data_IF_472495216522
#
_entry.id   IF_472495216522
#
_cell.length_a   1.000
_cell.length_b   1.000
_cell.length_c   1.000
_cell.angle_alpha   90.00
_cell.angle_beta   90.00
_cell.angle_gamma   90.00
#
_symmetry.space_group_name_H-M   'P 1'
#
loop_
_entity.id
_entity.type
_entity.pdbx_description
1 polymer ?
#
# COMPACT_ATOMS: atom_id res chain seq x y z
N UNK A 1 -34.79 -24.45 -4.92
CA UNK A 1 -34.44 -22.82 -3.78
C UNK A 1 -36.56 -22.76 -4.42
N UNK A 2 -36.59 -21.92 -2.92
CA UNK A 2 -38.25 -21.35 -2.86
C UNK A 2 -37.99 -20.17 -3.46
N UNK A 3 -39.10 -20.17 -4.23
CA UNK A 3 -39.43 -18.83 -5.12
C UNK A 3 -39.22 -17.46 -4.28
N UNK A 4 -38.48 -17.04 -4.68
CA UNK A 4 -38.48 -15.44 -4.38
C UNK A 4 -37.27 -15.28 -3.25
N UNK A 5 -36.48 -16.53 -3.20
CA UNK A 5 -35.30 -16.48 -2.04
C UNK A 5 -33.93 -16.10 -2.66
N UNK A 6 -33.54 -14.71 -2.29
CA UNK A 6 -32.24 -14.04 -2.59
C UNK A 6 -30.59 -15.17 -2.43
N UNK A 7 -29.90 -14.95 -2.70
CA UNK A 7 -28.50 -15.82 -2.29
C UNK A 7 -27.76 -14.24 -1.78
N UNK A 8 -26.96 -15.00 -0.48
CA UNK A 8 -26.16 -14.17 -0.09
C UNK A 8 -25.73 -13.17 -0.90
N UNK A 9 -25.25 -13.34 -1.79
CA UNK A 9 -24.55 -12.68 -3.03
C UNK A 9 -25.62 -11.69 -3.07
N UNK A 10 -26.41 -12.10 -3.88
CA UNK A 10 -27.93 -11.18 -4.42
C UNK A 10 -28.18 -9.82 -3.43
N UNK A 11 -28.15 -10.45 -2.22
CA UNK A 11 -28.37 -9.28 -0.93
C UNK A 11 -27.56 -8.45 -0.79
N UNK A 12 -26.31 -8.84 -0.95
CA UNK A 12 -24.76 -7.68 -0.84
C UNK A 12 -24.92 -6.87 -1.89
N UNK A 13 -25.29 -7.40 -3.32
CA UNK A 13 -25.34 -6.35 -4.33
C UNK A 13 -26.43 -5.63 -3.97
N UNK A 14 -27.64 -6.09 -3.31
CA UNK A 14 -28.65 -4.82 -3.40
C UNK A 14 -28.61 -4.18 -2.37
N UNK A 15 -27.63 -4.57 -1.62
CA UNK A 15 -27.04 -3.54 -0.41
C UNK A 15 -25.99 -1.92 -0.73
N UNK A 16 -25.56 -2.30 -2.05
CA UNK A 16 -24.33 -1.33 -2.05
C UNK A 16 -25.26 -0.44 -3.03
N UNK A 17 -26.50 -0.39 -3.59
CA UNK A 17 -26.91 0.53 -4.16
C UNK A 17 -27.48 1.46 -2.84
N UNK A 18 -27.76 1.04 -1.37
CA UNK A 18 -28.49 1.32 -0.87
C UNK A 18 -27.14 2.17 0.12
N UNK A 19 -26.38 1.73 0.30
CA UNK A 19 -24.61 2.57 0.95
C UNK A 19 -24.49 3.55 -0.02
N UNK A 20 -24.54 3.70 -1.42
CA UNK A 20 -24.04 4.41 -2.47
C UNK A 20 -24.44 6.04 -2.28
N UNK A 21 -25.80 5.97 -1.75
CA UNK A 21 -26.34 7.39 -1.48
C UNK A 21 -25.99 7.76 -0.09
N UNK A 22 -25.69 7.06 1.34
CA UNK A 22 -25.14 7.09 2.77
C UNK A 22 -24.43 7.55 2.83
N UNK A 23 -23.10 6.79 1.50
CA UNK A 23 -21.98 6.95 1.34
C UNK A 23 -21.61 8.36 1.00
N UNK A 24 -22.31 9.24 -0.29
CA UNK A 24 -21.94 11.00 -0.87
C UNK A 24 -22.37 11.56 0.23
N UNK A 25 -23.70 11.41 1.51
CA UNK A 25 -23.71 11.73 2.25
C UNK A 25 -22.88 12.11 3.15
N UNK A 26 -22.10 11.08 3.77
CA UNK A 26 -20.92 10.88 4.54
C UNK A 26 -19.78 11.22 4.53
N UNK A 27 -18.99 11.48 2.62
CA UNK A 27 -18.46 12.30 1.93
C UNK A 27 -17.99 13.57 1.79
N UNK A 28 -19.80 14.35 2.15
CA UNK A 28 -19.66 15.41 2.55
C UNK A 28 -19.49 16.07 3.40
N UNK A 29 -19.22 15.67 4.64
CA UNK A 29 -18.69 15.67 5.83
C UNK A 29 -17.54 16.18 5.96
N UNK A 30 -16.53 16.52 5.14
CA UNK A 30 -15.28 16.99 4.47
C UNK A 30 -13.80 16.18 5.02
N UNK A 31 -13.05 16.21 4.88
CA UNK A 31 -11.83 15.54 4.48
C UNK A 31 -11.49 14.91 6.09
N UNK A 32 -11.46 16.22 7.40
CA UNK A 32 -11.26 15.67 8.84
C UNK A 32 -12.36 14.41 9.32
N UNK A 33 -13.34 14.48 8.58
CA UNK A 33 -14.38 13.22 9.05
C UNK A 33 -14.02 11.84 8.13
N UNK A 34 -13.92 11.61 7.16
CA UNK A 34 -13.43 10.86 6.38
C UNK A 34 -12.44 10.19 6.75
N UNK A 35 -11.13 11.18 6.87
CA UNK A 35 -9.52 10.73 7.71
C UNK A 35 -9.80 9.98 8.89
N UNK A 36 -10.69 10.42 10.23
CA UNK A 36 -10.91 9.83 11.34
C UNK A 36 -11.48 8.50 11.12
N UNK A 37 -12.79 8.26 10.40
CA UNK A 37 -13.52 6.83 10.04
C UNK A 37 -12.17 5.79 9.25
N UNK A 38 -11.31 6.58 8.53
CA UNK A 38 -10.35 5.55 7.60
C UNK A 38 -9.57 5.16 8.61
N UNK A 39 -9.26 6.33 9.52
CA UNK A 39 -8.16 5.43 10.78
C UNK A 39 -8.51 4.81 11.62
N UNK A 40 -10.10 4.66 11.47
CA UNK A 40 -10.81 3.70 12.76
C UNK A 40 -10.94 2.58 11.51
N UNK A 41 -11.31 2.65 10.95
CA UNK A 41 -11.12 1.31 9.59
C UNK A 41 -10.17 0.27 9.48
N UNK A 42 -9.01 1.30 9.35
CA UNK A 42 -7.70 0.82 9.48
C UNK A 42 -7.23 0.45 10.76
N UNK A 43 -7.50 0.38 11.93
CA UNK A 43 -7.26 -0.24 13.11
C UNK A 43 -6.46 0.52 13.63
N UNK A 44 -6.01 2.11 13.43
CA UNK A 44 -5.48 3.03 14.13
C UNK A 44 -5.97 4.04 14.77
N UNK A 45 -5.81 3.77 16.03
CA UNK A 45 -5.96 5.48 16.89
C UNK A 45 -5.58 6.83 16.48
N UNK A 46 -4.52 6.98 15.77
CA UNK A 46 -4.23 8.05 14.75
C UNK A 46 -3.27 7.59 13.65
N UNK A 47 -2.72 8.73 13.11
CA UNK A 47 -1.49 8.86 12.44
C UNK A 47 -0.31 8.52 13.60
N UNK A 48 0.75 7.47 12.67
CA UNK A 48 1.47 7.19 14.02
C UNK A 48 2.44 8.41 13.67
N UNK A 49 3.22 8.62 14.94
CA UNK A 49 4.42 9.25 15.07
C UNK A 49 5.55 9.66 13.88
N UNK A 50 6.47 10.16 13.65
CA UNK A 50 6.88 10.43 12.87
C UNK A 50 8.98 9.71 12.80
N UNK A 51 8.66 9.26 14.43
CA UNK A 51 9.51 8.38 14.79
C UNK A 51 9.97 6.76 14.60
N UNK A 52 11.09 7.09 13.64
CA UNK A 52 11.72 5.47 13.37
C UNK A 52 13.50 5.63 13.98
N UNK A 53 13.55 4.16 13.74
CA UNK A 53 15.02 3.53 13.91
C UNK A 53 15.50 3.01 12.83
N UNK A 54 16.56 3.85 12.44
CA UNK A 54 17.21 3.65 10.81
C UNK A 54 18.25 2.26 11.27
N UNK A 55 18.49 0.98 10.78
CA UNK A 55 19.51 0.17 10.58
C UNK A 55 19.82 0.03 9.77
N UNK A 56 21.08 0.22 9.08
CA UNK A 56 21.88 -0.13 7.95
C UNK A 56 22.25 -1.66 8.40
N UNK A 57 22.17 -2.54 7.00
CA UNK A 57 22.13 -3.77 6.94
C UNK A 57 23.22 -4.06 5.81
N UNK A 58 23.93 -3.28 5.23
CA UNK A 58 24.45 -3.28 3.56
C UNK A 58 24.95 -2.21 3.24
N UNK A 59 25.88 -2.45 2.56
CA UNK A 59 25.99 -0.92 1.18
C UNK A 59 27.36 -2.02 0.04
N UNK A 60 26.67 -1.53 -1.25
CA UNK A 60 27.16 -1.93 -2.31
C UNK A 60 27.56 -0.67 -3.30
N UNK A 61 28.55 -0.44 -3.19
CA UNK A 61 29.20 0.60 -4.37
C UNK A 61 29.77 0.00 -5.77
N UNK A 62 28.98 0.42 -6.69
CA UNK A 62 28.89 0.12 -7.91
C UNK A 62 29.07 1.34 -9.24
N UNK A 63 29.63 1.23 -10.03
CA UNK A 63 30.23 2.11 -11.11
C UNK A 63 29.03 3.14 -11.12
N UNK A 64 27.69 2.85 -11.06
CA UNK A 64 26.39 3.79 -11.66
C UNK A 64 25.66 4.15 -10.85
N UNK A 65 25.91 3.61 -9.24
CA UNK A 65 25.29 3.74 -8.21
C UNK A 65 25.29 3.40 -7.07
N UNK A 66 25.31 4.03 -6.03
CA UNK A 66 25.03 3.49 -4.77
C UNK A 66 24.28 2.26 -3.84
N UNK A 67 24.19 1.77 -3.22
CA UNK A 67 23.50 0.52 -2.88
C UNK A 67 22.69 0.54 -1.55
N UNK A 68 22.74 1.02 -1.03
CA UNK A 68 22.30 0.60 0.83
C UNK A 68 20.81 -0.16 1.04
N UNK A 69 21.14 -1.07 2.15
CA UNK A 69 20.23 -1.74 2.37
C UNK A 69 19.67 -1.31 4.19
N UNK A 70 18.52 -1.31 4.50
CA UNK A 70 18.33 -0.77 5.78
C UNK A 70 16.81 -1.70 6.35
N UNK A 71 16.93 -1.89 7.53
CA UNK A 71 15.49 -2.00 8.46
C UNK A 71 14.86 -0.73 8.73
N UNK A 72 13.83 0.22 8.39
CA UNK A 72 13.09 0.70 9.42
C UNK A 72 12.35 0.09 10.25
N UNK A 73 12.73 0.53 11.77
CA UNK A 73 11.74 0.08 12.95
C UNK A 73 11.37 1.43 13.54
N UNK A 74 9.57 1.16 13.54
CA UNK A 74 8.72 1.82 14.49
C UNK A 74 8.33 1.03 15.52
N UNK A 75 8.34 1.61 16.71
CA UNK A 75 8.02 0.80 18.00
C UNK A 75 7.17 0.21 17.65
N UNK A 76 6.92 -0.77 18.79
CA UNK A 76 5.60 -2.13 18.09
C UNK A 76 4.81 -2.34 16.81
N UNK A 77 5.71 -1.78 15.83
CA UNK A 77 5.76 -2.49 14.16
C UNK A 77 6.43 -3.48 14.10
N UNK A 78 6.38 -3.59 13.01
CA UNK A 78 7.51 -4.87 12.25
C UNK A 78 8.57 -4.19 11.02
N UNK A 79 9.62 -4.38 11.58
CA UNK A 79 10.88 -3.53 10.62
C UNK A 79 10.13 -3.98 9.11
N UNK A 80 10.39 -2.59 8.59
CA UNK A 80 10.49 -2.73 6.68
C UNK A 80 11.87 -2.73 6.32
N UNK A 81 11.89 -3.80 5.61
CA UNK A 81 13.02 -3.79 4.73
C UNK A 81 13.11 -3.29 3.74
N UNK A 82 14.34 -2.67 3.66
CA UNK A 82 13.88 -1.40 1.94
C UNK A 82 15.79 -1.81 1.46
N UNK A 83 16.06 -1.13 0.05
CA UNK A 83 16.72 -1.61 -0.65
C UNK A 83 16.95 0.26 -0.76
N UNK A 84 17.97 1.27 -1.02
CA UNK A 84 17.89 2.27 -1.20
C UNK A 84 19.11 2.28 -2.68
N UNK A 85 18.81 2.86 -3.82
CA UNK A 85 19.83 2.44 -4.58
C UNK A 85 19.93 4.35 -5.17
N UNK A 86 20.73 4.90 -5.15
CA UNK A 86 21.39 6.59 -5.64
C UNK A 86 22.21 6.41 -6.52
N UNK A 87 21.60 6.72 -7.90
CA UNK A 87 22.45 6.73 -9.05
C UNK A 87 23.65 7.90 -9.06
N UNK A 88 24.46 7.51 -10.05
CA UNK A 88 25.94 8.43 -9.96
C UNK A 88 25.44 9.68 -10.48
N UNK A 89 24.12 9.62 -11.21
CA UNK A 89 23.49 10.49 -12.59
C UNK A 89 22.54 11.57 -11.18
N UNK A 90 21.94 11.19 -10.22
CA UNK A 90 21.22 11.54 -9.01
C UNK A 90 21.62 12.89 -8.47
N UNK A 91 20.62 13.90 -8.80
CA UNK A 91 20.77 15.48 -8.24
C UNK A 91 19.22 16.20 -7.19
N UNK A 92 19.50 17.13 -7.42
CA UNK A 92 18.55 17.69 -6.41
C UNK A 92 17.45 17.76 -6.72
N UNK A 93 16.88 17.73 -8.15
CA UNK A 93 15.75 17.50 -8.40
C UNK A 93 14.71 16.15 -9.10
N UNK A 94 16.13 14.89 -8.44
CA UNK A 94 15.58 13.57 -8.99
C UNK A 94 14.71 13.46 -8.01
N UNK A 95 13.20 12.46 -8.60
CA UNK A 95 12.59 11.93 -7.63
C UNK A 95 13.10 10.91 -7.00
N UNK A 96 12.62 10.52 -6.07
CA UNK A 96 12.49 8.92 -5.39
C UNK A 96 11.69 8.34 -5.53
N UNK A 97 11.51 7.30 -6.00
CA UNK A 97 10.24 6.21 -6.96
C UNK A 97 10.67 5.22 -5.68
N UNK A 98 9.58 5.27 -4.89
CA UNK A 98 9.47 4.24 -4.18
C UNK A 98 8.38 2.67 -4.62
N UNK A 99 9.24 1.97 -4.74
CA UNK A 99 8.53 1.21 -5.57
C UNK A 99 7.95 -0.36 -4.56
N UNK A 100 7.08 -0.71 -4.69
CA UNK A 100 6.19 -1.95 -3.86
C UNK A 100 5.86 -3.51 -5.08
N UNK A 101 6.51 -3.99 -5.25
CA UNK A 101 6.00 -5.43 -5.83
C UNK A 101 5.48 -6.12 -4.98
N UNK A 102 4.54 -6.46 -5.53
CA UNK A 102 3.94 -7.96 -4.76
C UNK A 102 4.83 -9.20 -4.97
N UNK A 103 5.91 -9.15 -5.36
CA UNK A 103 6.72 -10.41 -5.91
C UNK A 103 7.67 -10.25 -5.13
N UNK A 104 7.81 -8.65 -3.96
CA UNK A 104 9.39 -8.52 -3.95
C UNK A 104 9.93 -7.64 -4.55
N UNK A 105 10.81 -6.91 -3.78
CA UNK A 105 11.54 -5.90 -3.73
C UNK A 105 12.62 -5.75 -4.81
N UNK A 106 13.14 -7.68 -4.39
CA UNK A 106 14.14 -8.27 -5.54
C UNK A 106 13.69 -8.36 -7.28
N UNK A 107 12.29 -7.93 -7.50
CA UNK A 107 11.96 -8.51 -9.04
C UNK A 107 12.25 -7.30 -9.40
N UNK A 108 12.01 -5.95 -8.93
CA UNK A 108 12.23 -4.63 -9.86
C UNK A 108 13.57 -4.85 -10.20
N UNK A 109 14.76 -5.40 -9.08
CA UNK A 109 16.51 -5.83 -9.65
C UNK A 109 16.66 -6.46 -10.73
N UNK A 110 15.47 -7.49 -10.83
CA UNK A 110 15.56 -8.09 -12.19
C UNK A 110 14.90 -7.95 -13.32
N UNK A 111 14.67 -7.13 -13.31
CA UNK A 111 13.80 -6.06 -14.59
C UNK A 111 14.92 -5.32 -15.16
N UNK A 112 15.92 -5.63 -15.46
CA UNK A 112 16.90 -5.20 -16.22
C UNK A 112 16.65 -3.68 -16.97
N UNK A 113 16.24 -3.85 -17.87
CA UNK A 113 15.49 -2.50 -18.79
C UNK A 113 15.12 -1.64 -17.90
N UNK A 114 14.05 -1.87 -16.78
CA UNK A 114 13.40 -0.94 -16.30
C UNK A 114 14.26 -0.52 -15.03
N UNK A 115 15.44 -1.16 -14.58
CA UNK A 115 16.60 -1.02 -13.63
C UNK A 115 17.29 0.18 -14.22
N UNK A 116 17.91 -0.17 -15.65
CA UNK A 116 18.83 0.84 -16.49
C UNK A 116 18.38 1.80 -16.57
N UNK A 117 17.09 1.69 -17.07
CA UNK A 117 16.25 2.81 -17.82
C UNK A 117 16.35 4.18 -16.34
N UNK A 118 15.68 3.81 -15.18
CA UNK A 118 15.66 4.17 -13.90
C UNK A 118 17.44 4.81 -13.49
N UNK A 119 18.19 4.30 -13.68
CA UNK A 119 19.88 4.78 -13.32
C UNK A 119 20.05 5.56 -14.00
N UNK A 120 20.03 5.52 -15.66
CA UNK A 120 20.17 6.84 -16.74
C UNK A 120 19.26 7.40 -16.91
N UNK A 121 17.87 7.96 -16.23
CA UNK A 121 17.39 8.97 -16.00
C UNK A 121 17.63 9.68 -14.61
N UNK A 122 18.83 8.88 -13.66
CA UNK A 122 19.19 9.65 -12.20
C UNK A 122 17.61 9.58 -11.09
N UNK A 123 17.23 8.52 -11.48
CA UNK A 123 15.93 8.40 -10.59
C UNK A 123 16.30 7.75 -9.05
N UNK A 124 16.04 7.95 -8.08
CA UNK A 124 16.77 7.59 -6.83
C UNK A 124 15.42 6.43 -6.60
N UNK A 125 15.84 5.37 -6.64
CA UNK A 125 14.71 4.06 -6.01
C UNK A 125 15.08 3.89 -4.70
N UNK A 126 13.84 3.75 -4.48
CA UNK A 126 13.67 2.64 -2.34
C UNK A 126 12.40 1.98 -3.06
N UNK A 127 13.21 0.81 -2.95
CA UNK A 127 12.88 -0.65 -3.42
C UNK A 127 12.17 -1.23 -1.42
N UNK A 128 10.87 -1.57 -1.05
CA UNK A 128 10.65 -2.02 -0.16
C UNK A 128 9.42 -3.46 0.13
N UNK A 129 10.39 -4.39 0.87
CA UNK A 129 8.76 -5.41 0.94
C UNK A 129 8.53 -4.98 2.29
N UNK A 130 6.76 -4.65 2.13
CA UNK A 130 5.54 -4.49 3.15
C UNK A 130 5.55 -5.69 3.69
N UNK A 131 5.13 -5.60 5.15
CA UNK A 131 4.51 -6.87 6.07
C UNK A 131 4.02 -7.71 5.07
N UNK A 132 4.38 -9.15 5.41
CA UNK A 132 3.48 -10.32 4.97
C UNK A 132 4.24 -10.60 2.89
N UNK A 133 4.79 -9.79 2.99
CA UNK A 133 5.60 -10.39 1.33
C UNK A 133 6.78 -10.05 1.39
N UNK A 134 7.98 -10.87 0.24
CA UNK A 134 9.17 -10.76 0.11
C UNK A 134 9.88 -11.28 1.22
N UNK A 135 10.72 -10.40 1.96
CA UNK A 135 11.34 -10.91 2.90
C UNK A 135 11.12 -11.03 4.22
N UNK A 136 9.15 -10.80 4.46
CA UNK A 136 8.86 -10.53 5.54
C UNK A 136 7.63 -11.42 5.26
N UNK A 137 7.40 -12.55 4.15
CA UNK A 137 6.35 -13.34 4.14
C UNK A 137 7.02 -14.38 5.21
N UNK A 138 5.52 -15.03 5.42
CA UNK A 138 5.84 -15.77 6.66
C UNK A 138 6.16 -17.48 5.81
N UNK A 139 6.63 -18.37 7.13
CA UNK A 139 7.13 -19.76 6.54
C UNK A 139 5.80 -19.94 6.13
N UNK A 140 5.98 -21.17 4.85
CA UNK A 140 5.34 -21.93 3.95
C UNK A 140 4.12 -22.91 5.13
N UNK A 141 4.63 -23.12 6.05
CA UNK A 141 3.87 -24.02 7.13
C UNK A 141 2.93 -22.91 7.59
N UNK A 142 2.90 -21.78 8.00
CA UNK A 142 2.25 -20.99 8.34
C UNK A 142 0.66 -20.73 7.30
N UNK A 143 1.25 -20.45 5.96
CA UNK A 143 0.21 -20.05 4.69
C UNK A 143 -0.27 -21.56 4.30
N UNK A 144 -1.39 -21.54 3.84
CA UNK A 144 -2.80 -22.46 3.26
C UNK A 144 -2.60 -22.08 1.78
N UNK A 145 -1.95 -21.43 1.25
CA UNK A 145 -1.35 -21.05 0.19
C UNK A 145 -1.99 -22.17 -0.97
N UNK A 146 -2.39 -23.17 -0.81
CA UNK A 146 -2.91 -24.15 -1.64
C UNK A 146 -4.01 -23.95 -1.99
N UNK A 147 -4.99 -23.01 -1.11
CA UNK A 147 -6.83 -23.15 -1.41
C UNK A 147 -7.03 -21.70 -1.38
N UNK A 148 -6.49 -21.16 -1.02
CA UNK A 148 -6.45 -19.68 -0.50
C UNK A 148 -5.89 -18.96 -1.38
N UNK A 149 -5.08 -17.47 -0.46
CA UNK A 149 -3.99 -17.06 -0.82
C UNK A 149 -2.73 -17.23 0.21
N UNK A 150 -1.55 -16.52 -0.34
CA UNK A 150 -1.00 -16.59 1.26
C UNK A 150 -1.35 -16.06 2.43
N UNK A 151 -1.96 -14.97 2.44
CA UNK A 151 -2.41 -14.14 2.81
C UNK A 151 -3.97 -14.34 3.86
N UNK A 152 -4.16 -15.57 3.90
CA UNK A 152 -5.63 -15.34 3.94
C UNK A 152 -5.83 -15.61 5.55
N UNK A 153 -4.90 -16.35 6.01
CA UNK A 153 -5.23 -17.02 7.81
C UNK A 153 -4.66 -14.62 7.84
N UNK A 154 -3.51 -14.69 7.42
CA UNK A 154 -3.29 -13.21 8.27
C UNK A 154 -4.19 -12.21 8.49
N UNK A 155 -4.79 -12.46 7.26
CA UNK A 155 -5.93 -11.23 6.97
C UNK A 155 -7.08 -11.90 7.43
N UNK A 156 -7.65 -12.76 7.88
CA UNK A 156 -8.82 -13.00 8.83
C UNK A 156 -8.62 -13.06 10.17
N UNK A 157 -7.04 -13.32 11.07
CA UNK A 157 -7.23 -13.10 12.31
C UNK A 157 -6.57 -11.36 12.50
N UNK A 158 -5.85 -11.09 11.41
CA UNK A 158 -5.55 -9.47 11.52
C UNK A 158 -7.02 -8.53 11.65
N UNK A 159 -8.32 -9.05 10.95
CA UNK A 159 -9.36 -8.32 11.02
C UNK A 159 -10.27 -8.63 12.64
N UNK A 160 -9.88 -9.87 13.22
CA UNK A 160 -10.60 -10.49 14.41
C UNK A 160 -10.02 -10.12 15.79
N UNK A 161 -8.71 -9.44 15.48
CA UNK A 161 -7.91 -8.43 16.68
C UNK A 161 -8.03 -6.62 16.15
N UNK A 162 -9.09 -6.30 15.45
CA UNK A 162 -8.84 -5.26 14.75
C UNK A 162 -7.34 -4.00 14.38
N UNK A 163 -6.74 -5.39 14.12
CA UNK A 163 -5.67 -4.41 13.38
C UNK A 163 -5.68 -5.02 11.80
N UNK A 164 -6.44 -4.66 11.05
CA UNK A 164 -6.45 -5.79 9.82
C UNK A 164 -5.26 -5.28 8.83
N UNK A 165 -4.54 -6.10 7.78
CA UNK A 165 -2.87 -5.98 7.35
C UNK A 165 -3.44 -4.87 6.08
N UNK A 166 -3.93 -4.49 5.75
CA UNK A 166 -4.05 -3.20 5.18
C UNK A 166 -3.91 -2.35 5.85
N UNK A 167 -4.49 -2.00 7.03
CA UNK A 167 -3.72 -0.89 7.85
C UNK A 167 -2.41 -1.05 8.32
N UNK A 168 -2.15 -1.54 8.34
CA UNK A 168 -0.44 -2.08 8.94
C UNK A 168 0.19 -1.91 7.79
N UNK A 169 0.12 -2.44 6.42
CA UNK A 169 0.64 -1.73 5.02
C UNK A 169 0.60 -0.37 4.44
N UNK A 170 -0.38 0.23 5.24
CA UNK A 170 -0.40 1.79 5.79
C UNK A 170 0.20 2.27 6.23
N UNK A 171 0.95 1.52 7.37
CA UNK A 171 2.17 1.96 8.69
C UNK A 171 3.17 1.72 7.75
N UNK A 172 3.63 0.68 7.18
CA UNK A 172 4.29 0.77 7.01
C UNK A 172 5.16 1.72 5.67
N UNK A 173 4.48 1.91 4.55
CA UNK A 173 4.41 2.94 4.14
C UNK A 173 4.28 4.47 4.33
N UNK A 174 3.73 4.33 5.52
CA UNK A 174 4.14 5.58 5.98
C UNK A 174 5.64 5.88 6.98
N UNK A 175 5.82 4.83 7.40
CA UNK A 175 7.71 4.79 8.37
C UNK A 175 8.15 5.29 6.38
N UNK A 176 8.40 4.36 5.51
CA UNK A 176 9.22 4.94 4.12
C UNK A 176 9.31 5.96 4.06
N UNK A 177 7.78 6.93 3.79
CA UNK A 177 8.16 8.32 4.19
C UNK A 177 8.64 9.06 5.11
N UNK A 178 8.91 8.53 6.51
CA UNK A 178 9.60 9.10 7.70
C UNK A 178 11.00 8.87 7.03
N UNK A 179 11.19 7.56 6.82
CA UNK A 179 12.64 7.30 5.95
C UNK A 179 13.32 8.80 4.82
N UNK A 180 12.47 9.13 4.08
CA UNK A 180 12.38 9.63 2.86
C UNK A 180 12.51 10.99 3.67
N UNK A 181 11.76 11.64 4.87
CA UNK A 181 11.86 12.27 5.42
C UNK A 181 13.64 13.07 6.31
N UNK A 182 13.93 12.25 6.69
CA UNK A 182 15.08 11.98 7.70
C UNK A 182 16.42 11.52 6.99
N UNK A 183 16.58 10.96 5.95
CA UNK A 183 17.87 10.46 5.21
C UNK A 183 18.22 11.55 4.84
N UNK A 184 19.50 11.68 4.80
CA UNK A 184 20.64 12.96 3.95
C UNK A 184 20.39 13.10 2.48
N UNK A 185 20.05 11.74 2.04
CA UNK A 185 19.92 11.88 0.63
C UNK A 185 18.90 11.88 -0.02
N UNK A 186 18.05 11.93 0.48
CA UNK A 186 16.39 11.90 0.31
C UNK A 186 15.36 12.70 0.55
N UNK A 187 16.19 13.39 1.64
CA UNK A 187 15.02 15.09 2.30
C UNK A 187 14.64 15.33 1.72
N UNK A 188 13.44 16.35 1.27
CA UNK A 188 13.16 17.29 0.06
C UNK A 188 13.31 17.01 -1.45
N UNK A 189 13.56 15.55 -1.43
CA UNK A 189 13.09 14.91 -2.99
C UNK A 189 11.39 14.85 -2.77
N UNK A 190 10.83 14.67 -4.10
CA UNK A 190 9.55 14.44 -4.53
C UNK A 190 9.32 13.13 -4.78
N UNK A 191 8.31 12.65 -3.45
CA UNK A 191 8.34 11.11 -3.39
C UNK A 191 7.00 10.45 -4.39
N UNK A 192 7.64 9.55 -5.42
CA UNK A 192 6.57 8.80 -5.88
C UNK A 192 6.14 7.63 -5.17
N UNK A 193 5.15 7.10 -5.89
CA UNK A 193 4.81 5.73 -5.44
C UNK A 193 4.35 4.79 -6.33
N UNK A 194 4.49 3.46 -6.56
CA UNK A 194 4.75 2.76 -7.71
C UNK A 194 4.25 1.41 -6.97
N UNK A 195 2.56 1.26 -7.01
CA UNK A 195 2.44 0.08 -6.45
C UNK A 195 1.80 -1.23 -6.99
N UNK A 196 2.09 -1.97 -7.52
CA UNK A 196 1.79 -3.22 -7.87
C UNK A 196 0.80 -4.28 -7.19
N UNK A 197 0.17 -5.13 -7.69
CA UNK A 197 -1.10 -5.85 -7.20
C UNK A 197 -1.78 -5.75 -5.92
N UNK A 198 -1.63 -6.16 -4.86
CA UNK A 198 -2.01 -6.20 -3.53
C UNK A 198 -1.66 -4.92 -2.93
N UNK A 199 -0.77 -4.27 -3.07
CA UNK A 199 -0.27 -2.62 -3.12
C UNK A 199 -1.09 -2.01 -2.94
N UNK A 200 -1.83 -1.74 -4.06
CA UNK A 200 -3.02 -0.17 -4.61
C UNK A 200 -3.54 0.35 -3.49
N UNK A 201 -4.63 -0.81 -2.86
CA UNK A 201 -5.65 -0.14 -2.04
C UNK A 201 -4.39 0.80 -0.79
N UNK A 202 -3.77 0.21 -0.11
CA UNK A 202 -3.12 0.58 1.20
C UNK A 202 -2.10 1.97 0.54
N UNK A 203 -1.78 1.94 -0.80
CA UNK A 203 -0.87 3.20 -1.78
C UNK A 203 -1.96 4.26 -1.30
N UNK A 204 -3.33 3.72 -2.34
CA UNK A 204 -4.38 5.08 -2.26
C UNK A 204 -4.14 5.49 -0.81
N UNK A 205 -4.68 4.89 0.38
CA UNK A 205 -4.91 5.04 1.88
C UNK A 205 -3.79 6.13 2.04
N UNK A 206 -2.77 5.27 2.19
CA UNK A 206 -1.77 6.74 2.40
C UNK A 206 -1.20 7.62 1.75
N UNK A 207 -1.36 7.91 0.32
CA UNK A 207 -1.58 9.12 -0.37
C UNK A 207 -2.67 10.09 -0.07
N UNK A 208 -3.53 9.50 0.74
CA UNK A 208 -5.34 9.95 1.09
C UNK A 208 -4.66 11.08 2.42
N UNK A 209 -3.65 10.37 3.36
CA UNK A 209 -3.24 10.25 5.04
C UNK A 209 -1.88 11.61 4.87
N UNK A 210 -1.02 11.08 4.13
CA UNK A 210 0.25 12.05 3.91
C UNK A 210 0.21 12.64 2.88
N UNK A 211 0.73 14.01 2.66
CA UNK A 211 1.20 15.02 1.90
C UNK A 211 2.11 14.84 1.05
N UNK A 212 3.09 14.12 1.61
CA UNK A 212 4.42 13.98 1.48
C UNK A 212 4.74 13.02 0.06
N UNK A 213 3.07 11.91 -0.12
CA UNK A 213 3.04 11.38 -1.42
C UNK A 213 3.18 12.33 -2.46
N UNK A 214 3.78 12.64 -3.44
CA UNK A 214 3.55 13.62 -4.79
C UNK A 214 2.45 12.80 -5.62
N UNK A 215 2.56 11.63 -5.70
CA UNK A 215 2.12 11.10 -7.41
C UNK A 215 2.15 9.54 -6.86
N UNK A 216 0.68 8.94 -7.21
CA UNK A 216 0.55 7.01 -6.77
C UNK A 216 0.56 6.60 -8.51
N UNK A 217 1.28 5.76 -8.50
CA UNK A 217 0.66 5.11 -9.96
C UNK A 217 0.77 3.39 -9.40
N UNK A 218 -0.20 2.81 -9.64
CA UNK A 218 -0.70 1.66 -9.74
C UNK A 218 -0.86 0.78 -11.00
N UNK A 219 -0.71 -0.52 -10.90
CA UNK A 219 -0.40 -1.77 -12.23
C UNK A 219 -1.29 -2.51 -11.25
N UNK A 220 -1.66 -3.65 -12.29
CA UNK A 220 -2.45 -5.06 -11.74
C UNK A 220 -3.44 -5.29 -10.21
N UNK A 221 -4.36 -4.11 -9.99
CA UNK A 221 -4.35 -4.04 -8.32
C UNK A 221 -6.35 -3.69 -9.11
N UNK A 222 -6.73 -4.04 -7.91
CA UNK A 222 -8.40 -3.54 -7.95
C UNK A 222 -8.29 -2.07 -7.49
N UNK A 223 -9.59 -1.78 -8.39
CA UNK A 223 -9.87 0.00 -8.81
C UNK A 223 -11.06 0.04 -7.99
N UNK A 224 -11.88 -0.69 -7.20
CA UNK A 224 -13.24 -0.20 -6.44
C UNK A 224 -13.43 -1.89 -5.66
N UNK A 225 -13.67 -1.64 -4.46
CA UNK A 225 -13.92 -2.85 -3.92
C UNK A 225 -15.53 -3.36 -4.01
N UNK A 226 -15.97 -2.46 -5.03
CA UNK A 226 -17.04 -2.97 -5.51
C UNK A 226 -17.37 -4.13 -6.27
N UNK A 227 -15.86 -3.79 -7.07
CA UNK A 227 -15.78 -5.39 -7.72
C UNK A 227 -15.73 -6.68 -7.26
N UNK A 228 -15.03 -6.63 -6.29
CA UNK A 228 -15.43 -8.10 -5.12
C UNK A 228 -16.73 -8.54 -4.68
N UNK A 229 -17.70 -7.65 -4.54
CA UNK A 229 -18.91 -8.33 -4.26
C UNK A 229 -19.94 -8.67 -5.27
N UNK A 230 -19.49 -7.59 -6.56
CA UNK A 230 -20.08 -8.33 -7.84
C UNK A 230 -19.50 -9.62 -8.21
N UNK A 231 -18.05 -10.12 -8.11
CA UNK A 231 -17.44 -10.60 -8.98
C UNK A 231 -16.55 -11.35 -7.44
N UNK A 232 -17.43 -12.05 -6.68
CA UNK A 232 -16.68 -12.58 -5.65
C UNK A 232 -15.51 -13.66 -5.68
N UNK A 233 -15.38 -14.03 -6.96
CA UNK A 233 -14.20 -14.88 -6.87
C UNK A 233 -12.89 -14.60 -7.47
N UNK A 234 -12.56 -13.51 -6.80
CA UNK A 234 -11.47 -13.07 -7.17
C UNK A 234 -10.34 -13.71 -6.10
N UNK A 235 -8.86 -13.60 -6.62
CA UNK A 235 -7.41 -14.03 -5.88
C UNK A 235 -7.47 -12.93 -5.29
N UNK A 236 -6.42 -13.19 -4.08
CA UNK A 236 -5.97 -12.80 -3.21
C UNK A 236 -6.84 -11.08 -2.78
N UNK A 237 -8.18 -11.25 -2.64
CA UNK A 237 -9.25 -9.96 -2.19
C UNK A 237 -9.00 -9.66 -0.82
N UNK A 238 -8.60 -11.37 0.03
CA UNK A 238 -8.57 -10.73 1.44
C UNK A 238 -7.74 -10.26 2.27
N UNK A 239 -6.36 -9.72 1.68
CA UNK A 239 -5.83 -8.92 2.16
C UNK A 239 -5.77 -7.42 1.49
N UNK A 240 -6.87 -7.03 1.16
CA UNK A 240 -7.25 -5.76 0.14
C UNK A 240 -8.51 -5.58 0.86
N UNK A 241 -9.20 -5.61 2.15
CA UNK A 241 -10.57 -5.45 1.96
C UNK A 241 -10.15 -5.09 3.76
N UNK A 242 -11.14 -3.91 4.07
CA UNK A 242 -11.64 -3.29 5.27
C UNK A 242 -13.04 -3.42 5.09
N UNK A 243 -12.92 -4.13 6.68
CA UNK A 243 -14.41 -4.27 7.02
C UNK A 243 -15.20 -3.16 7.21
N UNK A 244 -16.32 -3.17 6.23
CA UNK A 244 -17.56 -2.07 6.22
C UNK A 244 -17.34 -0.72 5.88
N UNK A 245 -16.07 -0.41 5.01
CA UNK A 245 -15.60 0.14 4.66
C UNK A 245 -16.65 1.40 3.45
N UNK A 246 -16.84 0.37 2.34
CA UNK A 246 -17.85 0.55 1.49
C UNK A 246 -19.26 0.58 1.95
N UNK A 247 -19.73 1.29 3.48
CA UNK A 247 -20.81 2.47 3.85
C UNK A 247 -20.02 3.74 4.19
N UNK A 248 -18.92 4.06 3.82
CA UNK A 248 -18.16 5.00 4.23
C UNK A 248 -17.39 5.79 2.67
N UNK A 249 -16.76 4.95 2.23
CA UNK A 249 -15.90 4.86 1.16
C UNK A 249 -15.89 4.04 0.00
N UNK A 250 -15.56 3.93 -1.15
CA UNK A 250 -14.58 3.24 -1.39
C UNK A 250 -13.31 3.91 -2.60
N UNK A 251 -12.15 2.82 -3.23
CA UNK A 251 -11.29 3.35 -3.42
C UNK A 251 -11.48 4.34 -4.29
N UNK A 252 -12.45 4.67 -5.41
CA UNK A 252 -12.31 6.11 -6.02
C UNK A 252 -12.79 7.05 -5.62
N UNK A 253 -13.30 6.65 -4.50
CA UNK A 253 -14.04 8.30 -3.51
C UNK A 253 -12.58 8.90 -3.12
N UNK A 254 -11.79 7.79 -2.16
CA UNK A 254 -10.20 8.38 -1.98
C UNK A 254 -9.46 9.00 -2.72
N UNK A 255 -9.19 8.82 -4.05
CA UNK A 255 -8.73 9.02 -5.38
C UNK A 255 -9.45 10.68 -5.49
N UNK A 256 -10.67 10.42 -5.57
CA UNK A 256 -11.24 11.74 -6.15
C UNK A 256 -10.64 13.18 -5.41
N UNK A 257 -10.62 12.73 -4.05
CA UNK A 257 -10.98 13.45 -2.79
C UNK A 257 -9.57 13.35 -2.24
N UNK A 258 -8.62 12.59 -2.84
CA UNK A 258 -7.26 13.14 -2.96
C UNK A 258 -6.71 14.26 -3.41
N UNK A 259 -5.76 15.36 -3.20
CA UNK A 259 -4.90 16.16 -3.82
C UNK A 259 -3.93 15.80 -4.39
N UNK A 260 -3.95 14.47 -4.93
CA UNK A 260 -2.36 14.08 -5.12
C UNK A 260 -3.33 13.36 -7.16
N UNK A 261 -1.77 13.17 -7.38
CA UNK A 261 -2.59 12.53 -8.90
C UNK A 261 -2.04 10.91 -8.50
N UNK A 262 -3.43 10.30 -8.31
CA UNK A 262 -3.12 8.75 -8.24
C UNK A 262 -3.93 8.17 -9.73
N UNK A 263 -3.00 7.20 -10.44
CA UNK A 263 -3.91 7.28 -11.71
C UNK A 263 -3.50 5.32 -11.63
N UNK A 264 -4.29 4.73 -12.51
CA UNK A 264 -3.90 3.16 -12.82
C UNK A 264 -3.64 3.18 -14.03
N UNK A 265 -2.31 2.49 -14.20
CA UNK A 265 -1.14 2.42 -15.56
C UNK A 265 -1.59 0.82 -16.71
N UNK A 266 -2.58 -0.09 -16.37
CA UNK A 266 -2.50 -1.01 -17.12
C UNK A 266 -2.79 -0.97 -18.20
#
# INVERSE_FOLDING_TARGET
SMPGALSIMQENVNQLDEWASKREAFLSKGKKTVQAKMLDLLGLKGLPDHKIRIEATGHDSMREYEQYKFQLIREGEMPVPCILIIPSRANADSPVELRLQEEGKGTYLSEYANFAAALTEGKILLLADLRGLGETTDPAFYTDAKYWNREYRNAMISMHIGRPIMGQRVVDILTLLDFCSEHEFLKGHSVKVFANGIYGPAAIHAAYLDERINSVEITHSVKTWKEYIERPMQWDMYSNVLYGALKYYDLPDLIRLSNRSIRFAD
#
